data_IF_412335530338
#
_entry.id   IF_412335530338
#
_cell.length_a   1.000
_cell.length_b   1.000
_cell.length_c   1.000
_cell.angle_alpha   90.00
_cell.angle_beta   90.00
_cell.angle_gamma   90.00
#
_symmetry.space_group_name_H-M   'P 1'
#
loop_
_entity.id
_entity.type
_entity.pdbx_description
1 polymer ?
#
# COMPACT_ATOMS: atom_id res chain seq x y z
N UNK A 1 -71.68 -32.14 -7.83
CA UNK A 1 -70.35 -31.89 -7.67
C UNK A 1 -69.93 -30.53 -8.21
N UNK A 2 -69.22 -29.86 -7.07
CA UNK A 2 -68.97 -28.34 -7.40
C UNK A 2 -67.41 -29.05 -7.41
N UNK A 3 -66.32 -28.58 -8.41
CA UNK A 3 -65.21 -28.93 -8.21
C UNK A 3 -64.65 -27.03 -7.95
N UNK A 4 -63.85 -27.65 -6.70
CA UNK A 4 -63.19 -26.09 -6.39
C UNK A 4 -62.20 -26.27 -6.86
N UNK A 5 -61.80 -24.94 -8.33
CA UNK A 5 -60.47 -24.58 -8.25
C UNK A 5 -59.27 -24.47 -7.23
N UNK A 6 -58.17 -24.48 -7.40
CA UNK A 6 -57.08 -24.00 -6.38
C UNK A 6 -57.31 -22.49 -6.40
N UNK A 7 -57.29 -21.72 -5.97
CA UNK A 7 -56.49 -20.04 -5.99
C UNK A 7 -55.42 -20.10 -5.65
N UNK A 8 -54.61 -20.43 -6.67
CA UNK A 8 -53.21 -20.04 -6.63
C UNK A 8 -52.83 -17.98 -7.09
N UNK A 9 -53.44 -17.51 -5.16
CA UNK A 9 -52.51 -16.85 -4.93
C UNK A 9 -51.27 -16.87 -4.69
N UNK A 10 -50.07 -16.89 -5.18
CA UNK A 10 -48.79 -16.67 -5.42
C UNK A 10 -49.17 -15.45 -4.41
N UNK A 11 -48.46 -15.42 -3.40
CA UNK A 11 -48.19 -14.18 -2.47
C UNK A 11 -47.34 -13.37 -2.85
N UNK A 12 -47.66 -11.89 -3.01
CA UNK A 12 -47.08 -10.87 -3.47
C UNK A 12 -45.70 -10.54 -3.13
N UNK A 13 -45.15 -11.07 -1.84
CA UNK A 13 -43.69 -11.06 -1.64
C UNK A 13 -43.03 -12.26 -2.49
N UNK A 14 -43.38 -13.24 -3.26
CA UNK A 14 -42.73 -14.34 -4.12
C UNK A 14 -42.24 -13.50 -5.65
N UNK A 15 -43.46 -12.42 -5.92
CA UNK A 15 -43.29 -11.52 -6.95
C UNK A 15 -41.90 -10.61 -6.95
N UNK A 16 -42.19 -9.56 -5.61
CA UNK A 16 -41.22 -9.07 -5.10
C UNK A 16 -39.33 -9.71 -5.18
N UNK A 17 -39.75 -10.74 -4.59
CA UNK A 17 -38.06 -11.71 -4.56
C UNK A 17 -37.87 -11.86 -6.01
N UNK A 18 -38.97 -12.45 -6.96
CA UNK A 18 -38.00 -12.38 -8.61
C UNK A 18 -37.53 -11.24 -8.90
N UNK A 19 -38.24 -10.03 -8.90
CA UNK A 19 -37.68 -8.90 -9.13
C UNK A 19 -36.96 -8.33 -8.93
N UNK A 20 -36.40 -8.41 -7.98
CA UNK A 20 -35.26 -7.91 -6.93
C UNK A 20 -34.19 -8.92 -7.57
N UNK A 21 -34.46 -10.30 -7.54
CA UNK A 21 -33.26 -11.08 -8.32
C UNK A 21 -33.05 -11.34 -9.26
N UNK A 22 -34.35 -10.50 -10.46
CA UNK A 22 -33.62 -10.05 -11.55
C UNK A 22 -33.16 -8.74 -11.77
N UNK A 23 -32.94 -7.84 -10.94
CA UNK A 23 -32.57 -6.66 -11.28
C UNK A 23 -31.19 -7.09 -10.13
N UNK A 24 -30.65 -7.31 -9.63
CA UNK A 24 -29.44 -7.93 -9.23
C UNK A 24 -28.05 -8.67 -10.27
N UNK A 25 -29.11 -9.25 -10.78
CA UNK A 25 -28.46 -10.01 -12.01
C UNK A 25 -28.66 -9.15 -13.22
N UNK A 26 -28.69 -8.07 -13.41
CA UNK A 26 -28.67 -6.97 -14.02
C UNK A 26 -27.60 -6.35 -14.28
N UNK A 27 -27.71 -5.78 -13.16
CA UNK A 27 -26.80 -4.81 -12.10
C UNK A 27 -25.53 -5.65 -12.33
N UNK A 28 -25.37 -6.37 -11.86
CA UNK A 28 -24.20 -7.55 -12.17
C UNK A 28 -23.41 -7.69 -13.60
N UNK A 29 -24.25 -7.90 -14.34
CA UNK A 29 -24.09 -7.90 -15.73
C UNK A 29 -23.21 -6.86 -16.74
N UNK A 30 -24.19 -5.63 -15.50
CA UNK A 30 -23.81 -4.26 -16.36
C UNK A 30 -22.24 -3.83 -15.76
N UNK A 31 -22.26 -4.15 -14.36
CA UNK A 31 -20.74 -4.22 -13.70
C UNK A 31 -19.55 -4.57 -14.23
N UNK A 32 -19.67 -5.96 -14.88
CA UNK A 32 -19.00 -6.81 -15.21
C UNK A 32 -18.70 -6.20 -16.77
N UNK A 33 -19.65 -5.41 -17.52
CA UNK A 33 -19.47 -4.92 -18.84
C UNK A 33 -18.75 -3.75 -18.45
N UNK A 34 -18.86 -3.30 -17.61
CA UNK A 34 -18.19 -1.78 -17.42
C UNK A 34 -16.77 -1.89 -16.84
N UNK A 35 -16.53 -3.03 -15.84
CA UNK A 35 -15.24 -3.33 -15.36
C UNK A 35 -14.16 -3.90 -16.63
N UNK A 36 -15.06 -4.64 -17.55
CA UNK A 36 -14.13 -5.09 -18.62
C UNK A 36 -13.71 -3.98 -19.57
N UNK A 37 -14.76 -2.56 -19.90
CA UNK A 37 -14.75 -1.72 -20.45
C UNK A 37 -13.30 -0.97 -19.84
N UNK A 38 -12.91 -1.10 -18.51
CA UNK A 38 -12.15 -0.35 -18.01
C UNK A 38 -12.41 0.44 -16.97
N UNK A 39 -13.69 0.36 -16.24
CA UNK A 39 -14.33 1.32 -15.36
C UNK A 39 -13.54 0.66 -13.91
N UNK A 40 -12.53 1.24 -13.27
CA UNK A 40 -12.11 1.11 -12.04
C UNK A 40 -13.03 0.74 -10.92
N UNK A 41 -14.24 1.62 -10.80
CA UNK A 41 -15.03 1.75 -9.53
C UNK A 41 -15.82 0.50 -9.90
N UNK A 42 -16.55 0.31 -11.12
CA UNK A 42 -17.01 -1.10 -11.51
C UNK A 42 -16.75 -2.33 -11.32
N UNK A 43 -15.05 -2.49 -11.79
CA UNK A 43 -14.04 -3.81 -10.82
C UNK A 43 -14.26 -3.33 -9.90
N UNK A 44 -13.67 -2.32 -8.79
CA UNK A 44 -13.91 -2.46 -7.39
C UNK A 44 -15.53 -2.79 -6.92
N UNK A 45 -16.59 -2.63 -7.36
CA UNK A 45 -17.93 -2.99 -7.09
C UNK A 45 -18.15 -4.06 -7.27
N UNK A 46 -17.20 -4.83 -8.13
CA UNK A 46 -17.58 -6.16 -8.97
C UNK A 46 -17.33 -6.95 -7.72
N UNK A 47 -15.68 -7.14 -7.32
CA UNK A 47 -15.24 -7.32 -6.12
C UNK A 47 -15.43 -7.53 -5.01
N UNK A 48 -15.96 -6.56 -4.48
CA UNK A 48 -17.10 -6.68 -3.41
C UNK A 48 -18.03 -7.52 -3.20
N UNK A 49 -18.81 -7.93 -4.12
CA UNK A 49 -19.60 -9.21 -4.71
C UNK A 49 -19.07 -10.43 -3.85
N UNK A 50 -17.80 -10.74 -4.21
CA UNK A 50 -16.86 -12.13 -4.38
C UNK A 50 -16.95 -11.87 -3.04
N UNK A 51 -16.50 -13.22 -2.23
CA UNK A 51 -15.83 -13.61 -0.96
C UNK A 51 -13.76 -12.84 -1.06
N UNK A 52 -13.61 -12.26 -0.02
CA UNK A 52 -12.41 -11.72 0.36
C UNK A 52 -11.41 -12.35 0.28
N UNK A 53 -11.34 -13.45 0.36
CA UNK A 53 -10.74 -14.79 -0.15
C UNK A 53 -10.79 -15.65 -1.43
N UNK A 54 -11.09 -14.80 -2.12
CA UNK A 54 -11.59 -16.03 -3.12
C UNK A 54 -10.33 -15.03 -4.33
N UNK A 55 -10.56 -15.68 -5.97
CA UNK A 55 -9.73 -15.72 -6.88
C UNK A 55 -10.30 -14.49 -7.69
N UNK A 56 -11.64 -14.61 -7.24
CA UNK A 56 -12.71 -13.79 -8.28
C UNK A 56 -12.20 -12.13 -7.37
N UNK A 57 -12.30 -11.90 -6.36
CA UNK A 57 -12.35 -11.44 -5.12
C UNK A 57 -10.99 -10.32 -6.04
N UNK A 58 -9.55 -10.88 -5.39
CA UNK A 58 -7.98 -10.55 -6.24
C UNK A 58 -7.95 -10.28 -7.32
N UNK A 59 -8.81 -10.93 -8.47
CA UNK A 59 -8.43 -10.23 -9.80
C UNK A 59 -9.21 -9.02 -10.05
N UNK A 60 -10.38 -8.88 -9.56
CA UNK A 60 -11.00 -7.87 -10.22
C UNK A 60 -10.64 -6.64 -8.90
N UNK A 61 -10.47 -6.66 -7.98
CA UNK A 61 -9.62 -5.63 -6.86
C UNK A 61 -8.17 -5.13 -7.66
N UNK A 62 -7.60 -6.35 -8.03
CA UNK A 62 -6.00 -5.75 -8.69
C UNK A 62 -6.52 -5.01 -10.39
N UNK A 63 -7.28 -5.09 -10.69
CA UNK A 63 -7.43 -4.15 -11.62
C UNK A 63 -8.05 -2.99 -11.39
N UNK A 64 -8.78 -3.00 -10.36
CA UNK A 64 -8.78 -1.41 -9.99
C UNK A 64 -7.64 -1.10 -9.03
N UNK A 65 -7.00 -1.66 -8.82
CA UNK A 65 -5.77 -1.08 -8.16
C UNK A 65 -4.96 -0.34 -9.14
N UNK A 66 -4.64 -1.19 -10.09
CA UNK A 66 -4.24 -1.29 -11.62
C UNK A 66 -4.15 0.15 -12.33
N UNK A 67 -5.68 0.59 -12.17
CA UNK A 67 -6.27 1.97 -12.64
C UNK A 67 -5.90 2.72 -11.29
N UNK A 68 -5.47 2.36 -10.47
CA UNK A 68 -5.29 3.84 -9.59
C UNK A 68 -6.27 3.67 -7.96
N UNK A 69 -7.49 3.16 -8.12
CA UNK A 69 -8.56 3.45 -7.31
C UNK A 69 -7.82 3.33 -6.23
N UNK A 70 -7.89 4.12 -5.22
CA UNK A 70 -7.57 4.22 -4.18
C UNK A 70 -8.23 3.92 -3.30
N UNK A 71 -9.80 3.57 -3.19
CA UNK A 71 -10.45 3.06 -2.47
C UNK A 71 -10.54 1.02 -2.56
N UNK A 72 -9.73 0.53 -3.46
CA UNK A 72 -9.13 -0.32 -3.77
C UNK A 72 -8.21 -0.63 -2.85
N UNK A 73 -7.24 0.14 -2.89
CA UNK A 73 -5.59 -0.08 -2.25
C UNK A 73 -5.93 0.07 -1.09
N UNK A 74 -6.87 0.48 -0.42
CA UNK A 74 -7.32 0.28 0.90
C UNK A 74 -7.60 -0.60 1.69
N UNK A 75 -8.83 -1.03 0.82
CA UNK A 75 -9.13 -2.52 1.14
C UNK A 75 -8.51 -3.71 1.12
N UNK A 76 -8.07 -3.51 0.09
CA UNK A 76 -6.94 -4.91 -0.03
C UNK A 76 -5.66 -4.74 1.03
N UNK A 77 -4.80 -3.42 1.55
CA UNK A 77 -4.03 -3.43 2.68
C UNK A 77 -4.88 -3.88 3.83
N UNK A 78 -6.32 -4.02 3.93
CA UNK A 78 -6.76 -4.51 5.40
C UNK A 78 -6.74 -5.97 5.14
N UNK A 79 -7.04 -6.65 4.06
CA UNK A 79 -7.30 -7.62 3.60
C UNK A 79 -5.48 -8.36 4.23
N UNK A 80 -4.45 -7.36 3.42
CA UNK A 80 -3.36 -8.08 3.64
C UNK A 80 -2.86 -8.00 5.55
N UNK A 81 -3.19 -7.05 5.99
CA UNK A 81 -2.79 -6.68 7.13
C UNK A 81 -3.90 -7.87 8.24
N UNK A 82 -4.57 -8.17 8.12
CA UNK A 82 -5.19 -9.88 8.29
C UNK A 82 -4.91 -11.04 8.35
N UNK A 83 -3.54 -10.96 7.30
CA UNK A 83 -3.38 -12.48 6.82
C UNK A 83 -1.39 -12.05 8.10
N UNK A 84 -1.41 -10.92 8.38
CA UNK A 84 -0.32 -11.41 9.96
C UNK A 84 0.96 -11.66 8.87
N UNK A 85 1.23 -12.14 7.63
CA UNK A 85 2.64 -12.04 7.47
C UNK A 85 3.41 -10.98 6.79
N UNK A 86 4.56 -11.23 7.34
CA UNK A 86 5.59 -9.75 6.90
C UNK A 86 5.58 -9.66 5.33
N UNK A 87 5.61 -10.20 4.68
CA UNK A 87 5.21 -10.35 3.00
C UNK A 87 4.14 -9.40 2.33
N UNK A 88 2.75 -9.71 3.87
CA UNK A 88 1.48 -9.09 3.55
C UNK A 88 1.94 -7.90 3.69
N UNK A 89 2.42 -7.89 5.14
CA UNK A 89 2.35 -6.63 5.55
C UNK A 89 3.36 -5.65 4.84
N UNK A 90 4.51 -5.71 3.74
CA UNK A 90 5.41 -5.23 3.00
C UNK A 90 4.20 -4.54 1.72
N UNK A 91 3.16 -5.49 1.34
CA UNK A 91 2.17 -5.24 0.24
C UNK A 91 1.21 -4.24 0.68
N UNK A 92 0.78 -4.59 1.94
CA UNK A 92 -0.28 -3.56 2.28
C UNK A 92 0.15 -2.17 2.47
N UNK A 93 1.81 -1.62 2.92
CA UNK A 93 2.43 -0.48 3.32
C UNK A 93 2.15 -0.34 2.15
N UNK A 94 2.81 -1.27 0.51
CA UNK A 94 3.11 -0.27 -0.65
C UNK A 94 1.75 0.19 -0.89
N UNK A 95 0.57 0.02 -0.90
CA UNK A 95 -0.85 0.14 -1.08
C UNK A 95 -0.89 1.58 -0.50
N UNK A 96 -0.59 1.56 0.94
CA UNK A 96 -0.99 2.88 1.48
C UNK A 96 -0.08 3.96 1.82
N UNK A 97 1.20 3.58 1.14
CA UNK A 97 2.28 4.98 0.27
C UNK A 97 1.90 5.50 -0.69
N UNK A 98 1.32 5.01 -1.95
CA UNK A 98 0.27 5.28 -3.11
C UNK A 98 -0.69 5.84 -1.85
N UNK A 99 -1.57 5.69 -1.41
CA UNK A 99 -2.53 6.46 -0.97
C UNK A 99 -2.13 7.80 -0.31
N UNK A 100 -1.41 7.57 0.12
CA UNK A 100 -0.57 8.55 1.04
C UNK A 100 -0.20 9.93 0.26
N UNK A 101 0.12 9.51 -1.31
CA UNK A 101 0.71 10.70 -2.47
C UNK A 101 -0.42 10.77 -2.53
N UNK A 102 -0.99 9.78 -2.97
CA UNK A 102 -2.70 10.72 -3.87
C UNK A 102 -3.38 11.70 -3.72
N UNK A 103 -4.08 12.35 -4.39
CA UNK A 103 -4.91 13.59 -4.35
C UNK A 103 -6.33 13.17 -3.97
N UNK A 104 -6.64 12.04 -3.26
CA UNK A 104 -7.49 11.82 -2.20
C UNK A 104 -7.65 11.65 -1.02
N UNK A 105 -8.21 12.79 -0.13
CA UNK A 105 -7.52 13.38 1.03
C UNK A 105 -8.81 12.27 1.93
N UNK A 106 -10.09 12.20 1.15
CA UNK A 106 -10.56 11.30 2.19
C UNK A 106 -10.15 10.00 2.22
N UNK A 107 -9.59 9.37 1.48
CA UNK A 107 -8.92 7.87 1.94
C UNK A 107 -7.80 8.31 1.99
N UNK A 108 -7.32 9.01 2.45
CA UNK A 108 -5.51 9.34 3.17
C UNK A 108 -6.49 9.03 4.39
N UNK A 109 -7.42 10.28 5.47
CA UNK A 109 -7.57 10.16 6.47
C UNK A 109 -7.77 8.86 6.73
N UNK A 110 -8.63 8.03 6.72
CA UNK A 110 -8.62 6.62 6.30
C UNK A 110 -7.32 5.57 6.47
N UNK A 111 -6.39 6.14 6.02
CA UNK A 111 -5.08 5.39 5.57
C UNK A 111 -4.23 5.45 6.97
N UNK A 112 -4.43 6.91 7.17
CA UNK A 112 -3.55 7.19 8.09
C UNK A 112 -4.27 6.89 9.81
N UNK A 113 -5.89 6.81 9.93
CA UNK A 113 -6.32 6.08 11.21
C UNK A 113 -6.17 4.59 11.09
N UNK A 114 -6.18 4.13 9.54
CA UNK A 114 -5.42 2.88 10.10
C UNK A 114 -4.38 2.16 10.27
N UNK A 115 -3.72 2.85 9.78
CA UNK A 115 -2.08 2.92 10.73
C UNK A 115 -2.07 3.36 12.10
N UNK A 116 -2.68 3.93 13.12
CA UNK A 116 -2.68 4.25 14.09
C UNK A 116 -2.60 2.57 14.89
N UNK A 117 -3.88 1.70 14.36
CA UNK A 117 -3.79 0.40 14.73
C UNK A 117 -3.23 -0.68 14.19
N UNK A 118 -2.26 -0.28 13.30
CA UNK A 118 -1.88 -1.26 12.92
C UNK A 118 0.12 -0.87 12.88
N UNK A 119 0.45 -0.90 14.15
CA UNK A 119 2.05 -0.79 14.24
C UNK A 119 2.72 -1.49 13.26
N UNK A 120 2.85 -2.89 13.26
CA UNK A 120 3.58 -3.00 11.89
C UNK A 120 3.81 -2.79 10.79
N UNK A 121 2.50 -2.92 10.04
CA UNK A 121 2.07 -2.04 8.58
C UNK A 121 2.78 -0.47 8.96
N UNK A 122 2.64 0.24 9.69
CA UNK A 122 2.90 1.68 9.85
C UNK A 122 4.80 2.00 9.94
N UNK A 123 4.88 0.92 10.36
CA UNK A 123 6.56 0.50 10.12
C UNK A 123 7.32 0.78 9.05
N UNK A 124 6.31 -0.05 8.17
CA UNK A 124 6.76 -0.74 7.07
C UNK A 124 6.64 0.79 5.74
N UNK A 125 5.38 1.26 6.11
CA UNK A 125 4.91 2.64 5.61
C UNK A 125 5.88 3.63 5.53
N UNK A 126 6.52 3.70 6.89
CA UNK A 126 7.65 4.74 7.08
C UNK A 126 8.89 4.56 6.88
N UNK A 127 9.42 2.89 6.40
CA UNK A 127 10.52 2.49 6.14
C UNK A 127 10.71 2.97 4.03
N UNK A 128 9.43 2.56 3.81
CA UNK A 128 8.75 2.54 2.55
C UNK A 128 9.01 4.10 1.51
N UNK A 129 8.50 4.54 2.66
CA UNK A 129 8.75 6.45 1.96
C UNK A 129 10.06 6.69 2.21
N UNK A 130 10.69 6.32 3.09
CA UNK A 130 11.96 7.00 3.77
C UNK A 130 13.12 6.28 2.35
N UNK A 131 12.74 5.37 1.82
CA UNK A 131 13.74 4.32 0.93
C UNK A 131 13.58 5.31 -0.49
N UNK A 132 12.90 6.40 -0.76
CA UNK A 132 12.79 7.24 -1.74
C UNK A 132 12.85 8.65 -1.48
N UNK A 133 13.27 9.06 -0.30
CA UNK A 133 14.18 10.33 -0.55
C UNK A 133 15.55 10.64 0.14
N UNK A 134 16.46 9.21 -0.32
CA UNK A 134 17.28 9.82 -0.98
C UNK A 134 18.65 9.43 0.23
N UNK A 135 18.26 9.28 1.49
CA UNK A 135 19.00 10.20 2.41
C UNK A 135 19.24 8.54 3.74
N UNK A 136 20.90 8.39 3.24
CA UNK A 136 21.31 6.67 3.64
C UNK A 136 20.89 7.48 5.10
N UNK A 137 20.28 6.20 6.29
CA UNK A 137 19.95 5.74 7.60
C UNK A 137 21.73 5.56 7.88
N UNK A 138 22.71 6.20 7.47
CA UNK A 138 24.15 6.12 7.93
C UNK A 138 24.05 6.56 9.56
N UNK A 139 23.34 7.43 10.05
CA UNK A 139 23.07 7.37 11.34
C UNK A 139 22.97 6.60 13.00
N UNK A 140 22.12 5.54 12.23
CA UNK A 140 21.70 4.73 13.09
C UNK A 140 22.30 3.30 14.18
N UNK A 141 24.14 3.82 13.34
CA UNK A 141 25.48 2.58 14.11
C UNK A 141 26.37 4.00 14.50
N UNK A 142 26.43 5.17 15.14
CA UNK A 142 27.19 5.50 15.00
C UNK A 142 27.47 5.51 16.78
N UNK A 143 28.23 4.75 17.30
CA UNK A 143 28.41 3.75 18.52
C UNK A 143 29.36 5.07 19.11
N UNK A 144 29.04 5.45 20.47
CA UNK A 144 30.01 6.69 21.18
C UNK A 144 31.50 6.32 21.56
N UNK A 145 32.87 6.72 20.66
CA UNK A 145 33.95 6.79 21.63
C UNK A 145 34.28 8.18 21.87
N UNK A 146 34.14 8.56 22.79
CA UNK A 146 35.42 9.36 23.45
C UNK A 146 35.33 9.11 25.25
N UNK A 147 36.12 9.40 25.23
CA UNK A 147 37.58 10.29 25.28
C UNK A 147 38.87 9.43 26.09
N UNK A 148 40.13 9.81 25.18
CA UNK A 148 41.23 10.01 25.97
C UNK A 148 42.03 11.15 25.35
N UNK A 149 42.08 11.62 26.05
CA UNK A 149 43.10 13.20 26.38
C UNK A 149 44.60 12.30 27.20
N UNK A 150 45.05 12.70 26.16
CA UNK A 150 46.60 12.96 26.26
C UNK A 150 48.07 13.53 25.53
N UNK A 151 47.36 14.84 25.80
CA UNK A 151 48.75 15.91 26.23
C UNK A 151 50.29 15.33 25.78
N UNK A 152 50.70 16.14 24.51
CA UNK A 152 52.36 16.68 25.00
C UNK A 152 52.78 16.80 24.03
N UNK A 153 53.16 17.92 22.87
CA UNK A 153 53.78 18.52 22.02
C UNK A 153 55.43 19.29 23.13
N UNK A 154 56.22 18.82 23.01
CA UNK A 154 57.20 19.93 22.48
C UNK A 154 57.83 19.37 21.63
N UNK A 155 58.22 21.27 21.17
CA UNK A 155 59.27 22.17 20.75
C UNK A 155 60.38 21.58 19.83
N UNK A 156 61.25 22.14 18.90
CA UNK A 156 62.45 22.77 18.33
C UNK A 156 63.49 21.63 18.63
N UNK A 157 64.41 21.36 17.18
CA UNK A 157 65.58 21.83 17.12
C UNK A 157 65.63 22.50 15.77
N UNK A 158 66.44 23.90 15.62
CA UNK A 158 66.40 24.36 14.73
C UNK A 158 67.71 24.47 13.37
N UNK A 159 67.87 23.88 12.38
CA UNK A 159 68.85 24.31 11.57
C UNK A 159 70.46 24.08 11.89
N UNK A 160 71.39 23.84 10.68
CA UNK A 160 71.77 24.12 8.87
C UNK A 160 72.32 23.40 8.44
N UNK A 161 72.53 23.11 7.33
CA UNK A 161 73.91 23.19 6.51
C UNK A 161 73.08 23.19 4.84
N UNK A 162 74.26 24.36 4.29
CA UNK A 162 74.17 24.47 2.89
C UNK A 162 74.75 23.04 1.66
N UNK A 163 74.45 22.69 0.78
CA UNK A 163 75.43 22.38 -0.23
C UNK A 163 75.22 22.77 -1.32
N UNK A 164 75.14 23.81 -2.34
CA UNK A 164 75.00 23.85 -4.15
C UNK A 164 75.04 22.58 -5.02
N UNK A 165 74.41 22.75 -5.93
CA UNK A 165 74.18 21.65 -6.63
C UNK A 165 73.22 21.89 -8.03
N UNK A 166 73.85 23.60 -8.96
CA UNK A 166 73.58 23.16 -10.41
C UNK A 166 73.65 22.12 -11.07
N UNK A 167 73.48 21.56 -11.63
CA UNK A 167 73.19 21.09 -13.50
C UNK A 167 72.19 20.93 -14.44
N UNK A 168 72.01 21.56 -15.48
CA UNK A 168 71.52 21.29 -16.65
C UNK A 168 72.06 20.15 -17.65
N UNK A 169 71.35 20.06 -18.83
CA UNK A 169 71.80 19.43 -20.12
C UNK A 169 71.59 17.69 -20.20
N UNK A 170 70.78 17.18 -20.79
CA UNK A 170 70.24 17.94 -22.27
C UNK A 170 68.83 17.45 -22.35
#
# INVERSE_FOLDING_TARGET
MAKRLPKFAVAPQAYEDYQYKTDTVNLLKQLKAEALAGSAVAAYRLAKVYPQHSEPFAKWMKRAIDQGLTNAMLDMARVLAKKGSVTHSQKAASYLVRILRSNDSYIKSLAEEFLKDNQLVSKEVSRQMNKISGLPLAGFFAQDKKPADVNQSPTLVKDPTLSSGFVVVF
#
